data_IF_804053215724
#
_entry.id   IF_804053215724
#
_cell.length_a   1.000
_cell.length_b   1.000
_cell.length_c   1.000
_cell.angle_alpha   90.00
_cell.angle_beta   90.00
_cell.angle_gamma   90.00
#
_symmetry.space_group_name_H-M   'P 1'
#
loop_
_entity.id
_entity.type
_entity.pdbx_description
1 polymer ?
#
# COMPACT_ATOMS: atom_id res chain seq x y z
N UNK A 1 73.63 -7.00 46.90
CA UNK A 1 72.89 -6.84 48.25
C UNK A 1 71.35 -7.52 47.96
N UNK A 2 70.75 -8.59 48.45
CA UNK A 2 69.43 -8.92 48.83
C UNK A 2 67.99 -8.64 47.47
N UNK A 3 67.45 -9.73 47.03
CA UNK A 3 66.83 -11.24 47.53
C UNK A 3 65.54 -10.47 48.36
N UNK A 4 64.33 -10.42 47.55
CA UNK A 4 63.86 -11.99 47.86
C UNK A 4 61.85 -11.51 46.83
N UNK A 5 61.73 -12.69 46.09
CA UNK A 5 60.84 -13.71 46.30
C UNK A 5 59.41 -13.03 47.14
N UNK A 6 58.50 -13.43 46.72
CA UNK A 6 57.64 -14.21 46.52
C UNK A 6 56.25 -14.35 45.61
N UNK A 7 55.94 -15.36 45.17
CA UNK A 7 54.67 -16.31 44.47
C UNK A 7 53.52 -15.50 45.18
N UNK A 8 52.32 -15.17 44.42
CA UNK A 8 50.97 -16.02 44.75
C UNK A 8 50.23 -16.16 43.20
N UNK A 9 50.56 -17.25 43.01
CA UNK A 9 49.46 -17.55 41.78
C UNK A 9 47.94 -17.85 42.39
N UNK A 10 46.90 -16.43 42.00
CA UNK A 10 45.77 -17.06 42.33
C UNK A 10 45.19 -16.95 40.60
N UNK A 11 44.92 -18.52 40.45
CA UNK A 11 44.13 -18.53 38.82
C UNK A 11 42.71 -18.14 39.15
N UNK A 12 41.89 -17.10 38.63
CA UNK A 12 40.68 -16.62 38.57
C UNK A 12 40.25 -17.46 37.50
N UNK A 13 40.20 -18.56 37.97
CA UNK A 13 39.34 -19.24 36.43
C UNK A 13 37.23 -18.37 36.70
N UNK A 14 37.46 -17.55 35.47
CA UNK A 14 36.26 -16.76 34.76
C UNK A 14 35.66 -18.27 34.42
N UNK A 15 34.28 -18.90 34.85
CA UNK A 15 33.70 -19.53 34.06
C UNK A 15 32.71 -18.54 33.26
N UNK A 16 33.16 -18.19 32.09
CA UNK A 16 32.29 -17.54 31.13
C UNK A 16 30.59 -18.55 31.09
N UNK A 17 29.73 -18.50 31.59
CA UNK A 17 28.36 -19.20 31.34
C UNK A 17 28.27 -17.98 29.77
N UNK A 18 28.49 -18.83 28.39
CA UNK A 18 28.28 -18.95 27.35
C UNK A 18 26.75 -19.33 27.54
N UNK A 19 26.10 -18.11 27.36
CA UNK A 19 24.60 -18.03 27.34
C UNK A 19 24.33 -18.76 25.64
N UNK A 20 24.36 -19.38 25.13
CA UNK A 20 23.87 -20.31 24.17
C UNK A 20 22.71 -19.90 23.94
N UNK A 21 22.14 -19.12 23.30
CA UNK A 21 20.96 -18.46 22.72
C UNK A 21 20.23 -19.68 22.08
N UNK A 22 20.00 -21.04 22.40
CA UNK A 22 19.81 -21.64 21.66
C UNK A 22 18.36 -21.47 20.91
N UNK A 23 18.29 -20.95 19.60
CA UNK A 23 17.74 -20.48 18.69
C UNK A 23 16.75 -21.89 17.92
N UNK A 24 16.59 -22.51 18.87
CA UNK A 24 15.57 -23.98 18.74
C UNK A 24 14.24 -23.65 18.23
N UNK A 25 14.36 -23.64 17.24
CA UNK A 25 13.14 -23.08 16.06
C UNK A 25 12.28 -24.34 16.68
N UNK A 26 10.79 -24.37 16.61
CA UNK A 26 10.11 -25.47 17.33
C UNK A 26 9.90 -26.45 15.99
N UNK A 27 10.23 -28.00 16.69
CA UNK A 27 10.24 -28.52 15.95
C UNK A 27 8.97 -29.60 16.45
N UNK A 28 7.73 -29.66 14.98
CA UNK A 28 6.92 -30.19 15.03
C UNK A 28 7.21 -32.33 15.06
N UNK A 29 6.64 -32.54 15.81
CA UNK A 29 6.66 -34.02 15.83
C UNK A 29 5.13 -34.51 15.77
N UNK A 30 5.02 -35.29 14.43
CA UNK A 30 3.81 -35.20 13.97
C UNK A 30 3.20 -36.95 14.58
N UNK A 31 2.94 -37.51 15.53
CA UNK A 31 2.86 -38.86 15.96
C UNK A 31 1.29 -39.20 15.91
N UNK A 32 0.14 -38.27 15.60
CA UNK A 32 -0.98 -38.72 15.99
C UNK A 32 -1.62 -37.50 15.04
N UNK A 33 -3.49 -37.95 15.05
CA UNK A 33 -3.88 -36.93 13.85
C UNK A 33 -4.13 -35.41 14.90
N UNK A 34 -4.30 -35.76 15.87
CA UNK A 34 -4.82 -34.67 16.72
C UNK A 34 -3.41 -33.74 16.51
N UNK A 35 -2.20 -34.24 16.75
CA UNK A 35 -1.11 -33.48 16.11
C UNK A 35 -0.67 -32.71 15.01
N UNK A 36 -0.89 -33.56 13.93
CA UNK A 36 -1.16 -33.08 12.15
C UNK A 36 -2.33 -31.92 12.17
N UNK A 37 -3.35 -32.30 13.10
CA UNK A 37 -4.36 -31.15 13.22
C UNK A 37 -3.55 -29.74 13.72
N UNK A 38 -3.50 -29.69 14.80
CA UNK A 38 -3.17 -28.70 15.31
C UNK A 38 -1.41 -28.23 14.65
N UNK A 39 -0.80 -28.71 14.39
CA UNK A 39 0.05 -28.17 13.16
C UNK A 39 -0.47 -27.39 11.65
N UNK A 40 -1.88 -28.02 11.26
CA UNK A 40 -1.95 -27.72 9.56
C UNK A 40 -2.91 -26.19 10.34
N UNK A 41 -3.60 -26.07 11.57
CA UNK A 41 -4.27 -25.02 11.47
C UNK A 41 -3.12 -23.69 12.05
N UNK A 42 -1.71 -24.32 13.10
CA UNK A 42 -0.49 -23.16 12.71
C UNK A 42 -0.14 -22.57 11.40
N UNK A 43 0.27 -23.96 10.61
CA UNK A 43 0.06 -23.45 9.11
C UNK A 43 -0.39 -22.25 8.27
N UNK A 44 -2.01 -22.88 8.06
CA UNK A 44 -3.06 -21.79 8.13
C UNK A 44 -3.24 -20.90 8.45
N UNK A 45 -3.39 -20.67 9.40
CA UNK A 45 -3.17 -19.07 10.47
C UNK A 45 -2.01 -18.46 10.08
N UNK A 46 -0.82 -19.07 9.97
CA UNK A 46 0.50 -18.26 9.64
C UNK A 46 0.35 -17.60 8.33
N UNK A 47 0.08 -18.82 7.22
CA UNK A 47 0.07 -17.87 5.97
C UNK A 47 -1.23 -17.07 5.82
N UNK A 48 -2.34 -16.94 6.11
CA UNK A 48 -3.19 -15.85 6.63
C UNK A 48 -2.60 -14.72 6.42
N UNK A 49 -1.97 -14.84 8.15
CA UNK A 49 -1.27 -13.44 8.70
C UNK A 49 0.15 -12.93 7.92
N UNK A 50 0.89 -13.70 6.69
CA UNK A 50 1.75 -13.53 5.91
C UNK A 50 1.84 -12.61 5.63
N UNK A 51 -0.24 -12.60 4.66
CA UNK A 51 -0.34 -11.88 3.38
C UNK A 51 -0.98 -10.33 4.28
N UNK A 52 -1.42 -10.41 5.10
CA UNK A 52 -2.04 -8.81 6.40
C UNK A 52 -0.90 -8.48 6.44
N UNK A 53 0.47 -8.81 6.95
CA UNK A 53 1.44 -8.39 7.57
C UNK A 53 2.35 -7.56 6.51
N UNK A 54 2.54 -8.12 5.29
CA UNK A 54 2.86 -6.99 4.42
C UNK A 54 2.24 -5.78 3.89
N UNK A 55 0.80 -5.17 4.11
CA UNK A 55 -0.23 -4.57 4.37
C UNK A 55 -0.32 -3.25 5.56
N UNK A 56 0.99 -3.97 6.64
CA UNK A 56 0.96 -3.44 8.10
C UNK A 56 1.37 -1.96 7.65
N UNK A 57 0.64 -0.62 8.58
CA UNK A 57 0.73 0.78 8.37
C UNK A 57 1.93 0.96 9.41
N UNK A 58 2.92 1.79 8.63
CA UNK A 58 4.36 2.08 9.23
C UNK A 58 5.30 1.53 9.35
N UNK A 59 5.34 0.28 8.58
CA UNK A 59 6.59 -0.32 8.20
C UNK A 59 6.36 -2.15 8.11
N UNK A 60 7.30 -2.69 8.35
CA UNK A 60 7.77 -4.11 8.42
C UNK A 60 7.36 -4.71 9.17
N UNK A 61 6.52 -5.45 9.70
CA UNK A 61 6.02 -6.43 10.92
C UNK A 61 7.38 -6.96 11.90
N UNK A 62 7.18 -6.84 13.15
CA UNK A 62 8.57 -7.31 13.31
C UNK A 62 7.61 -8.98 13.90
N UNK A 63 8.33 -9.91 12.90
CA UNK A 63 7.52 -11.65 13.10
C UNK A 63 8.10 -11.76 14.67
N UNK A 64 9.21 -12.32 14.90
CA UNK A 64 9.75 -12.34 16.08
C UNK A 64 8.82 -12.08 17.66
N UNK A 65 8.51 -10.93 17.48
CA UNK A 65 7.80 -10.20 18.05
C UNK A 65 6.47 -10.61 18.29
N UNK A 66 5.47 -10.46 17.03
CA UNK A 66 4.32 -11.42 16.75
C UNK A 66 4.18 -13.22 17.44
N UNK A 67 5.40 -13.45 16.98
CA UNK A 67 5.37 -15.04 16.96
C UNK A 67 5.22 -15.09 19.00
N UNK A 68 6.62 -14.24 19.06
CA UNK A 68 6.53 -14.32 21.12
C UNK A 68 4.99 -14.02 21.69
N UNK A 69 4.14 -12.73 21.14
CA UNK A 69 2.97 -12.59 21.74
C UNK A 69 2.36 -13.75 21.29
N UNK A 70 2.44 -14.04 20.29
CA UNK A 70 1.17 -15.50 20.11
C UNK A 70 1.35 -16.76 20.83
N UNK A 71 2.75 -16.97 20.79
CA UNK A 71 2.84 -18.34 21.45
C UNK A 71 2.59 -18.07 23.29
N UNK A 72 3.09 -17.09 23.59
CA UNK A 72 2.41 -16.52 25.00
C UNK A 72 0.85 -16.39 25.62
N UNK A 73 0.06 -15.70 24.61
CA UNK A 73 -1.02 -15.86 24.58
C UNK A 73 -2.21 -17.33 24.74
N UNK A 74 -1.29 -18.24 23.99
CA UNK A 74 -1.91 -19.47 23.31
C UNK A 74 -1.30 -20.27 24.66
N UNK A 75 -0.40 -20.39 25.37
CA UNK A 75 0.11 -21.43 26.50
C UNK A 75 -0.87 -20.87 27.45
N UNK A 76 -1.05 -19.81 27.93
CA UNK A 76 -1.60 -19.23 29.07
C UNK A 76 -0.31 -18.39 29.90
N UNK A 77 1.10 -18.00 29.78
CA UNK A 77 1.87 -17.71 29.52
C UNK A 77 1.54 -16.05 30.31
N UNK A 78 2.75 -15.60 30.94
CA UNK A 78 2.49 -14.17 31.32
C UNK A 78 2.60 -13.35 29.88
N UNK A 79 1.59 -12.80 29.26
CA UNK A 79 1.98 -11.45 28.24
C UNK A 79 2.29 -9.85 28.87
N UNK A 80 3.32 -9.18 28.19
CA UNK A 80 3.59 -8.02 28.12
C UNK A 80 2.55 -7.00 28.18
N UNK A 81 1.10 -7.36 27.51
CA UNK A 81 0.23 -6.86 27.56
C UNK A 81 -0.94 -7.67 27.81
N UNK A 82 -2.08 -7.01 28.41
CA UNK A 82 -3.57 -7.88 28.58
C UNK A 82 -3.94 -7.48 27.16
N UNK A 83 -4.96 -8.57 26.80
CA UNK A 83 -5.49 -8.83 25.27
C UNK A 83 -6.31 -7.99 25.20
N UNK A 84 -6.93 -7.16 26.52
CA UNK A 84 -7.84 -5.37 26.15
C UNK A 84 -7.20 -4.37 25.68
N UNK A 85 -5.90 -4.61 26.19
CA UNK A 85 -4.74 -3.35 26.33
C UNK A 85 -4.22 -3.50 24.48
N UNK A 86 -3.82 -4.45 24.43
CA UNK A 86 -3.39 -4.79 22.85
C UNK A 86 -4.33 -4.56 21.78
N UNK A 87 -5.18 -4.93 22.10
CA UNK A 87 -7.07 -4.18 21.33
C UNK A 87 -6.91 -2.88 21.32
N UNK A 88 -6.71 -2.32 22.35
CA UNK A 88 -6.41 -0.74 22.69
C UNK A 88 -5.18 -0.12 21.90
N UNK A 89 -4.30 -0.60 21.99
CA UNK A 89 -2.79 0.06 20.98
C UNK A 89 -3.44 -0.47 19.53
N UNK A 90 -3.72 -1.72 19.27
CA UNK A 90 -3.82 -1.61 17.80
C UNK A 90 -4.49 -0.54 17.39
N UNK A 91 -5.79 -0.45 17.72
CA UNK A 91 -6.54 0.61 17.40
C UNK A 91 -6.42 1.98 17.49
N UNK A 92 -5.38 2.32 18.10
CA UNK A 92 -4.63 3.71 18.27
C UNK A 92 -3.72 3.43 17.07
N UNK A 93 -2.68 2.26 17.06
CA UNK A 93 -1.69 2.28 16.42
C UNK A 93 -2.06 2.75 14.47
N UNK A 94 -3.23 1.82 14.54
CA UNK A 94 -3.96 1.93 12.98
C UNK A 94 -4.49 3.37 12.78
N UNK A 95 -5.32 3.89 13.36
CA UNK A 95 -5.84 5.33 13.20
C UNK A 95 -4.30 6.51 13.08
N UNK A 96 -3.18 6.19 14.12
CA UNK A 96 -2.46 6.85 14.30
C UNK A 96 -1.41 6.94 12.57
N UNK A 97 -1.22 5.45 12.38
CA UNK A 97 -0.26 4.91 11.24
C UNK A 97 -1.13 5.66 9.99
N UNK A 98 -2.18 5.21 9.67
CA UNK A 98 -3.43 5.85 8.40
C UNK A 98 -2.83 7.26 8.19
N UNK A 99 -3.17 8.11 9.63
CA UNK A 99 -3.29 9.80 9.18
C UNK A 99 -1.72 9.93 9.25
N UNK A 100 -0.81 9.61 9.30
CA UNK A 100 0.67 9.98 9.06
C UNK A 100 1.29 9.77 7.73
N UNK A 101 0.81 8.47 6.98
CA UNK A 101 0.77 7.86 5.60
C UNK A 101 -0.35 8.87 5.12
N UNK A 102 -1.48 9.14 5.02
CA UNK A 102 -2.34 10.24 4.94
C UNK A 102 -2.13 11.45 4.55
N UNK A 103 -0.93 11.55 5.68
CA UNK A 103 -0.03 13.57 5.44
C UNK A 103 0.96 13.32 4.66
N UNK A 104 1.47 12.35 4.71
CA UNK A 104 2.66 11.95 4.00
C UNK A 104 2.44 12.09 2.33
N UNK A 105 1.58 11.15 2.05
CA UNK A 105 0.92 11.02 0.52
C UNK A 105 0.77 12.46 0.01
N UNK A 106 -0.34 13.31 0.45
CA UNK A 106 -0.71 14.69 0.10
C UNK A 106 0.83 15.30 0.06
N UNK A 107 1.61 15.85 1.60
CA UNK A 107 2.52 16.40 1.05
C UNK A 107 3.69 15.81 0.34
N UNK A 108 3.78 15.01 -0.24
CA UNK A 108 4.61 14.35 -1.53
C UNK A 108 3.90 14.56 -2.84
N UNK A 109 2.24 14.53 -2.91
CA UNK A 109 1.73 14.68 -4.02
C UNK A 109 1.68 16.43 -4.46
N UNK A 110 1.07 17.09 -3.41
CA UNK A 110 1.47 18.77 -3.36
C UNK A 110 2.81 19.08 -3.75
N UNK A 111 3.95 18.33 -3.16
CA UNK A 111 5.03 18.77 -4.05
C UNK A 111 5.39 18.12 -5.63
N UNK A 112 4.94 17.02 -5.43
CA UNK A 112 5.31 16.44 -6.96
C UNK A 112 4.44 17.47 -7.72
N UNK A 113 3.16 17.82 -7.57
CA UNK A 113 2.27 18.95 -8.79
C UNK A 113 3.31 20.00 -8.49
N UNK A 114 3.70 20.71 -7.06
CA UNK A 114 4.11 22.28 -7.88
C UNK A 114 5.34 21.86 -8.66
N UNK A 115 6.30 20.62 -8.43
CA UNK A 115 7.39 20.95 -9.11
C UNK A 115 6.99 20.59 -11.11
N UNK A 116 5.88 19.57 -11.20
CA UNK A 116 5.09 18.98 -12.37
C UNK A 116 4.68 19.97 -12.92
N UNK A 117 3.89 21.32 -12.62
CA UNK A 117 3.52 22.50 -13.65
C UNK A 117 4.41 23.40 -14.13
N UNK A 118 5.63 22.74 -13.58
CA UNK A 118 6.94 23.58 -14.43
C UNK A 118 7.49 22.56 -15.65
N UNK A 119 7.10 21.56 -16.26
CA UNK A 119 7.49 20.75 -17.18
C UNK A 119 7.38 20.93 -17.97
N UNK A 120 7.77 21.01 -19.57
CA UNK A 120 7.39 21.11 -20.75
C UNK A 120 5.95 20.45 -21.07
N UNK A 121 5.15 20.92 -21.96
CA UNK A 121 4.06 20.48 -22.04
C UNK A 121 2.86 19.96 -21.05
N UNK A 122 3.28 20.59 -19.65
CA UNK A 122 2.29 20.15 -18.97
C UNK A 122 1.65 21.60 -18.41
N UNK A 123 0.19 21.07 -18.65
CA UNK A 123 -1.04 22.15 -18.72
C UNK A 123 -1.49 21.77 -16.95
N UNK A 124 -1.79 22.82 -16.38
CA UNK A 124 -2.66 23.01 -15.13
C UNK A 124 -3.86 23.47 -15.31
N UNK A 125 -5.04 22.77 -14.81
CA UNK A 125 -6.40 23.73 -14.97
C UNK A 125 -6.73 24.40 -13.48
N UNK A 126 -7.60 25.20 -13.61
CA UNK A 126 -8.35 25.87 -12.71
C UNK A 126 -8.65 25.44 -11.13
N UNK A 127 -8.94 23.58 -11.41
CA UNK A 127 -9.47 22.90 -10.35
C UNK A 127 -7.85 21.76 -9.77
N UNK A 128 -6.87 22.12 -10.24
CA UNK A 128 -5.51 21.71 -9.91
C UNK A 128 -4.72 20.58 -10.64
N UNK A 129 -6.09 20.35 -11.30
CA UNK A 129 -5.49 18.71 -12.25
C UNK A 129 -4.60 18.98 -13.36
N UNK A 130 -3.68 18.37 -13.90
CA UNK A 130 -2.64 18.89 -14.44
C UNK A 130 -2.65 17.62 -15.71
N UNK A 131 -2.36 17.68 -16.59
CA UNK A 131 -1.82 16.74 -17.48
C UNK A 131 -1.21 17.22 -18.83
N UNK A 132 -1.10 16.09 -20.00
CA UNK A 132 -0.22 16.23 -20.83
C UNK A 132 -0.46 15.70 -21.95
N UNK A 133 -0.61 16.44 -23.34
CA UNK A 133 -0.88 15.85 -24.48
C UNK A 133 0.16 14.85 -25.17
N UNK A 134 -0.48 13.37 -25.21
CA UNK A 134 0.92 12.68 -25.84
C UNK A 134 0.38 12.67 -27.02
N UNK A 135 -0.67 12.96 -27.57
CA UNK A 135 -1.34 12.44 -28.67
C UNK A 135 -2.47 13.33 -28.70
N UNK A 136 -2.76 14.38 -29.44
CA UNK A 136 -3.93 14.88 -29.85
C UNK A 136 -5.01 14.30 -31.14
N UNK A 137 -6.28 13.98 -30.60
CA UNK A 137 -7.43 13.34 -31.45
C UNK A 137 -7.71 14.08 -32.33
N UNK A 138 -8.91 13.81 -33.29
CA UNK A 138 -9.52 14.39 -34.02
C UNK A 138 -11.12 14.58 -33.54
N UNK A 139 -11.74 13.63 -33.39
CA UNK A 139 -12.98 13.47 -32.83
C UNK A 139 -13.81 14.41 -32.42
N UNK A 140 -15.19 13.97 -31.14
CA UNK A 140 -15.51 15.09 -30.97
C UNK A 140 -15.18 14.53 -29.56
N UNK A 141 -15.73 15.68 -28.61
CA UNK A 141 -15.07 16.02 -27.46
C UNK A 141 -16.59 15.22 -26.19
N UNK A 142 -16.58 14.20 -25.41
CA UNK A 142 -17.57 13.75 -24.44
C UNK A 142 -18.35 15.08 -23.89
N UNK A 143 -19.54 15.12 -23.63
CA UNK A 143 -20.58 15.04 -23.05
C UNK A 143 -19.96 14.93 -21.52
N UNK A 144 -21.05 15.19 -20.98
CA UNK A 144 -20.91 14.73 -19.08
C UNK A 144 -21.40 13.72 -19.05
N UNK A 145 -22.81 13.54 -20.13
CA UNK A 145 -23.81 12.10 -19.72
C UNK A 145 -22.96 11.02 -20.36
N UNK A 146 -22.09 11.37 -21.80
CA UNK A 146 -22.08 10.32 -22.63
C UNK A 146 -21.30 8.97 -22.16
N UNK A 147 -21.04 8.19 -22.63
CA UNK A 147 -20.09 7.15 -22.12
C UNK A 147 -19.04 7.20 -23.20
N UNK A 148 -18.02 6.60 -22.59
CA UNK A 148 -16.64 6.78 -23.29
C UNK A 148 -15.96 5.34 -23.25
N UNK A 149 -15.76 4.94 -24.39
CA UNK A 149 -14.71 4.09 -24.28
C UNK A 149 -12.98 4.25 -24.17
N UNK A 150 -12.55 3.51 -23.06
CA UNK A 150 -11.03 3.68 -23.46
C UNK A 150 -9.93 2.75 -22.79
N UNK A 151 -8.97 3.29 -23.11
CA UNK A 151 -7.82 2.22 -22.49
C UNK A 151 -7.30 3.25 -21.33
N UNK A 152 -6.89 2.75 -20.52
CA UNK A 152 -5.93 3.56 -19.45
C UNK A 152 -5.38 2.78 -18.70
N UNK A 153 -4.03 3.49 -17.64
CA UNK A 153 -3.26 2.89 -16.79
C UNK A 153 -3.35 3.69 -15.64
N UNK A 154 -3.68 3.16 -14.65
CA UNK A 154 -3.24 4.10 -13.14
C UNK A 154 -2.27 3.82 -11.89
N UNK A 155 -1.69 4.22 -11.90
CA UNK A 155 -0.17 4.32 -10.99
C UNK A 155 -0.19 5.29 -10.05
N UNK A 156 0.44 5.25 -8.89
CA UNK A 156 0.88 5.77 -7.56
C UNK A 156 2.17 6.25 -7.90
N UNK A 157 2.82 7.64 -7.19
CA UNK A 157 3.93 8.41 -7.48
C UNK A 157 5.46 7.25 -7.85
N UNK A 158 4.74 6.33 -6.82
CA UNK A 158 5.75 5.47 -7.14
C UNK A 158 5.86 4.60 -8.18
N UNK A 159 5.37 4.77 -8.95
CA UNK A 159 5.09 4.02 -10.42
C UNK A 159 4.21 2.53 -10.33
N UNK A 160 3.98 2.21 -8.99
CA UNK A 160 3.18 0.86 -8.26
C UNK A 160 1.79 1.05 -9.27
N UNK A 161 1.44 0.10 -10.41
CA UNK A 161 0.08 0.04 -10.86
C UNK A 161 -1.46 0.04 -9.78
N UNK A 162 -2.18 0.50 -9.70
CA UNK A 162 -3.09 -0.01 -9.16
C UNK A 162 -4.14 -0.07 -9.63
N UNK A 163 -4.49 -0.06 -11.22
CA UNK A 163 -5.66 -0.35 -12.12
C UNK A 163 -5.46 -0.01 -13.21
N UNK A 164 -5.72 -1.15 -14.17
CA UNK A 164 -5.48 -0.72 -15.74
C UNK A 164 -6.11 -1.58 -16.38
N UNK A 165 -7.25 -0.85 -17.16
CA UNK A 165 -7.60 -1.65 -18.63
C UNK A 165 -6.63 -2.35 -19.79
N UNK A 166 -5.34 -1.83 -20.29
CA UNK A 166 -4.64 -2.45 -20.20
C UNK A 166 -3.98 -3.59 -19.76
N UNK A 167 -3.73 -4.23 -18.55
CA UNK A 167 -3.53 -5.12 -18.13
C UNK A 167 -4.60 -6.34 -18.08
N UNK A 168 -5.66 -5.99 -18.05
CA UNK A 168 -6.77 -6.66 -18.33
C UNK A 168 -7.26 -7.31 -19.69
N UNK A 169 -6.41 -6.39 -20.81
CA UNK A 169 -6.79 -7.05 -22.04
C UNK A 169 -7.53 -6.38 -23.27
N UNK A 170 -8.43 -5.55 -22.27
CA UNK A 170 -9.60 -5.18 -23.13
C UNK A 170 -10.46 -3.70 -22.56
N UNK A 171 -10.32 -2.70 -23.49
CA UNK A 171 -10.76 -1.49 -22.97
C UNK A 171 -12.27 -1.69 -21.93
N UNK A 172 -11.94 -0.11 -21.14
CA UNK A 172 -12.93 -0.24 -20.20
C UNK A 172 -14.11 0.96 -20.85
N UNK A 173 -15.37 0.35 -20.35
CA UNK A 173 -16.73 1.82 -20.49
C UNK A 173 -16.68 2.27 -19.24
N UNK A 174 -16.71 3.51 -19.63
CA UNK A 174 -17.64 4.47 -18.01
C UNK A 174 -18.50 5.26 -18.38
N UNK A 175 -19.10 5.84 -17.74
CA UNK A 175 -20.09 7.07 -17.83
C UNK A 175 -19.45 8.13 -17.41
N UNK A 176 -18.96 9.45 -18.14
CA UNK A 176 -18.08 10.39 -17.77
C UNK A 176 -18.35 10.91 -16.29
N UNK A 177 -19.85 11.23 -16.03
CA UNK A 177 -20.56 11.83 -14.66
C UNK A 177 -20.71 10.83 -13.20
N UNK A 178 -19.79 9.24 -13.80
CA UNK A 178 -19.56 8.45 -12.89
C UNK A 178 -18.24 8.24 -12.34
N UNK A 179 -16.94 8.96 -12.75
CA UNK A 179 -16.27 8.51 -12.06
C UNK A 179 -15.61 9.28 -11.29
N UNK A 180 -13.89 9.49 -10.66
CA UNK A 180 -14.07 10.76 -10.50
C UNK A 180 -13.76 11.57 -10.77
N UNK A 181 -13.90 12.92 -9.78
CA UNK A 181 -13.98 14.23 -10.21
C UNK A 181 -13.28 14.95 -11.31
N UNK A 182 -11.66 14.36 -11.53
CA UNK A 182 -10.37 14.68 -12.47
C UNK A 182 -10.78 13.82 -13.30
N UNK A 183 -11.05 12.40 -13.70
CA UNK A 183 -12.05 12.16 -14.58
C UNK A 183 -12.66 12.67 -15.41
N UNK A 184 -14.23 13.52 -14.81
CA UNK A 184 -15.07 13.71 -15.55
C UNK A 184 -14.72 15.13 -16.18
N UNK A 185 -13.70 15.67 -15.58
CA UNK A 185 -13.19 17.11 -15.92
C UNK A 185 -11.95 16.73 -17.64
N UNK A 186 -11.00 15.77 -17.26
CA UNK A 186 -10.29 16.01 -18.53
C UNK A 186 -11.05 14.83 -19.74
N UNK A 187 -12.20 14.02 -19.38
CA UNK A 187 -12.48 13.83 -20.65
C UNK A 187 -13.00 14.41 -21.32
N UNK A 188 -13.80 15.61 -20.71
CA UNK A 188 -14.79 16.31 -21.48
C UNK A 188 -13.67 17.74 -22.22
N UNK A 189 -12.36 17.44 -22.14
CA UNK A 189 -11.41 17.87 -22.94
C UNK A 189 -10.44 17.51 -23.83
N UNK A 190 -10.40 16.01 -23.73
CA UNK A 190 -10.31 15.01 -24.61
C UNK A 190 -10.93 14.83 -25.98
N UNK A 191 -10.42 15.01 -27.29
CA UNK A 191 -10.89 14.63 -27.87
C UNK A 191 -11.10 12.94 -28.33
N UNK A 192 -12.13 12.20 -29.15
CA UNK A 192 -12.01 11.10 -28.82
C UNK A 192 -10.71 10.98 -30.00
N UNK A 193 -9.72 9.81 -30.45
CA UNK A 193 -8.38 9.41 -30.16
C UNK A 193 -7.08 9.92 -29.95
N UNK A 194 -7.16 10.78 -28.56
CA UNK A 194 -6.29 11.15 -27.87
C UNK A 194 -5.76 10.38 -26.99
N UNK A 195 -4.66 10.54 -26.52
CA UNK A 195 -3.97 9.69 -25.22
C UNK A 195 -2.96 11.23 -24.58
N UNK A 196 -3.92 11.15 -23.28
CA UNK A 196 -2.77 11.85 -22.57
C UNK A 196 -2.90 11.28 -21.00
N UNK A 197 -1.41 12.04 -20.60
CA UNK A 197 -0.82 11.82 -19.13
C UNK A 197 -1.79 12.69 -18.14
N UNK A 198 -2.25 12.35 -17.36
CA UNK A 198 -3.29 13.10 -16.12
C UNK A 198 -2.67 12.87 -14.69
N UNK A 199 -2.19 13.63 -14.12
CA UNK A 199 -1.80 13.53 -12.93
C UNK A 199 -3.38 14.38 -11.73
N UNK A 200 -3.69 13.84 -11.11
CA UNK A 200 -5.04 14.08 -10.43
C UNK A 200 -4.88 14.15 -8.69
N UNK A 201 -5.39 15.21 -8.41
CA UNK A 201 -4.92 15.78 -6.97
C UNK A 201 -5.87 15.14 -6.29
N UNK A 202 -4.93 15.04 -5.02
CA UNK A 202 -6.28 13.88 -3.95
C UNK A 202 -7.85 14.52 -4.06
N UNK A 203 -8.13 15.41 -3.85
CA UNK A 203 -9.27 15.99 -4.31
C UNK A 203 -10.20 16.11 -5.12
N UNK A 204 -9.69 15.86 -6.12
CA UNK A 204 -10.56 15.48 -7.43
C UNK A 204 -10.41 13.56 -7.79
N UNK A 205 -9.57 13.14 -6.85
CA UNK A 205 -9.20 11.40 -7.06
C UNK A 205 -10.31 11.10 -5.73
N UNK A 206 -9.95 10.21 -4.85
CA UNK A 206 -10.37 9.18 -4.16
C UNK A 206 -10.12 10.03 -2.68
N UNK A 207 -9.51 11.12 -2.34
CA UNK A 207 -9.34 11.83 -1.17
C UNK A 207 -8.84 10.96 0.13
N UNK A 208 -9.42 11.31 1.29
CA UNK A 208 -9.17 10.19 2.30
C UNK A 208 -9.86 9.34 2.54
N UNK A 209 -10.93 8.96 1.56
CA UNK A 209 -11.26 7.44 1.42
C UNK A 209 -10.95 6.78 0.43
N UNK A 210 -9.99 6.39 0.20
CA UNK A 210 -9.80 5.50 -1.16
C UNK A 210 -10.02 4.02 -0.87
N UNK A 211 -10.43 3.30 -1.66
CA UNK A 211 -11.22 2.04 -2.23
C UNK A 211 -11.07 1.23 -1.46
N UNK A 212 -11.63 0.28 -0.66
CA UNK A 212 -11.39 -0.66 0.36
C UNK A 212 -10.58 -2.01 -0.11
N UNK A 213 -9.33 -2.44 0.34
CA UNK A 213 -8.33 -3.66 -0.32
C UNK A 213 -7.77 -2.97 -1.75
N UNK A 214 -7.91 -1.88 -1.96
CA UNK A 214 -6.82 -1.33 -3.34
C UNK A 214 -5.40 -0.54 -2.49
N UNK A 215 -4.93 -0.68 -3.27
CA UNK A 215 -3.13 -0.26 -2.67
C UNK A 215 -3.29 1.27 -2.86
N UNK A 216 -3.87 2.27 -2.88
CA UNK A 216 -4.19 4.04 -2.93
C UNK A 216 -4.45 4.03 -1.64
N UNK A 217 -3.17 4.50 -1.12
CA UNK A 217 -3.11 5.58 0.10
C UNK A 217 -4.52 6.61 0.19
N UNK A 218 -4.93 6.90 1.53
CA UNK A 218 -6.08 8.70 1.40
C UNK A 218 -4.85 9.35 1.21
N UNK A 219 -5.44 10.37 0.36
CA UNK A 219 -4.97 11.16 0.04
C UNK A 219 -3.73 11.03 -1.05
N UNK A 220 -3.77 10.04 -1.71
CA UNK A 220 -2.84 10.09 -2.74
C UNK A 220 -3.13 10.87 -3.87
N UNK A 221 -1.92 11.28 -4.76
CA UNK A 221 -1.66 11.68 -5.66
C UNK A 221 -2.17 10.59 -6.87
N UNK A 222 -2.99 10.73 -7.93
CA UNK A 222 -3.03 9.74 -8.72
C UNK A 222 -2.54 9.87 -9.97
N UNK A 223 -1.77 9.51 -11.05
CA UNK A 223 -1.32 9.49 -12.50
C UNK A 223 -2.34 8.71 -13.27
N UNK A 224 -2.09 8.78 -13.94
CA UNK A 224 -3.16 8.27 -14.95
C UNK A 224 -2.64 8.47 -17.05
N UNK A 225 -2.81 7.37 -17.26
CA UNK A 225 -2.21 7.68 -18.73
C UNK A 225 -4.05 6.97 -19.13
N UNK A 226 -4.32 8.08 -20.14
CA UNK A 226 -5.42 7.69 -20.70
C UNK A 226 -5.59 8.05 -21.90
N UNK A 227 -6.00 7.14 -22.71
CA UNK A 227 -6.28 6.87 -24.32
C UNK A 227 -7.92 6.78 -24.35
N UNK A 228 -8.37 7.55 -25.02
CA UNK A 228 -10.06 8.20 -25.44
C UNK A 228 -10.08 7.52 -27.04
N UNK A 229 -10.77 5.98 -26.98
CA UNK A 229 -11.38 5.53 -27.66
C UNK A 229 -12.09 5.96 -28.69
N UNK A 230 -13.18 6.16 -28.07
CA UNK A 230 -14.60 6.40 -28.70
C UNK A 230 -15.57 6.84 -27.56
N UNK A 231 -17.09 7.76 -28.25
CA UNK A 231 -18.07 7.81 -27.29
C UNK A 231 -19.06 7.02 -27.47
N UNK A 232 -19.32 5.81 -26.95
CA UNK A 232 -20.46 4.84 -27.31
C UNK A 232 -21.88 5.76 -27.14
N UNK A 233 -22.07 5.59 -28.35
CA UNK A 233 -23.73 5.82 -28.27
C UNK A 233 -25.15 4.92 -27.34
N UNK A 234 -25.86 5.44 -26.77
CA UNK A 234 -26.80 4.86 -25.87
C UNK A 234 -27.64 4.65 -27.05
N UNK A 235 -27.75 2.87 -27.68
CA UNK A 235 -28.52 2.58 -28.48
C UNK A 235 -30.05 1.89 -27.98
N UNK A 236 -30.43 2.50 -26.31
CA UNK A 236 -31.17 2.58 -25.76
C UNK A 236 -32.30 3.42 -25.75
N UNK A 237 -32.09 4.30 -26.79
CA UNK A 237 -33.85 5.12 -26.71
C UNK A 237 -34.18 4.72 -27.65
N UNK A 238 -35.06 3.69 -28.10
CA UNK A 238 -36.18 3.69 -28.98
C UNK A 238 -37.35 3.41 -27.79
#
# INVERSE_FOLDING_TARGET
>A
MKKINVLDATAIVALGIAATSCDSKPSANLKSAVDSASYAIGVSTGAGYKENLKTLPGGEANIDALIAGFVQAIKGDSTKMTPEQAQTYLNTYFVEAQARESQQAKEEGEKFLAENKTKDGVITTESGLQYKVEKEGTGAKPAKEDNVKVHYTGTLLDGSEFDSSVSRGEPAEFRVDRVIPGWTEILQIMPVGSKYIVWVPSELGYGPQPPRGSSIKPNSLLKFEIELLDIVKDDQKK
#
